data_IF_119557592203
#
_entry.id   IF_119557592203
#
_cell.length_a   1.000
_cell.length_b   1.000
_cell.length_c   1.000
_cell.angle_alpha   90.00
_cell.angle_beta   90.00
_cell.angle_gamma   90.00
#
_symmetry.space_group_name_H-M   'P 1'
#
loop_
_entity.id
_entity.type
_entity.pdbx_description
1 polymer ?
#
# COMPACT_ATOMS: atom_id res chain seq x y z
N UNK A 1 -7.00 25.24 -0.44
CA UNK A 1 -8.07 24.41 -0.24
C UNK A 1 -7.00 22.84 0.38
N UNK A 2 -7.75 23.59 1.85
CA UNK A 2 -6.76 21.91 3.05
C UNK A 2 -7.34 21.05 3.38
N UNK A 3 -6.36 20.16 2.94
CA UNK A 3 -6.84 18.63 3.94
C UNK A 3 -7.12 18.20 5.13
N UNK A 4 -8.26 19.14 5.42
CA UNK A 4 -9.03 18.40 6.42
C UNK A 4 -10.08 17.83 6.22
N UNK A 5 -10.20 17.03 5.25
CA UNK A 5 -11.48 16.34 4.06
C UNK A 5 -11.06 15.21 4.39
N UNK A 6 -9.89 14.38 4.85
CA UNK A 6 -9.74 13.01 4.88
C UNK A 6 -10.02 12.09 6.64
N UNK A 7 -10.40 12.89 7.21
CA UNK A 7 -11.05 12.41 8.21
C UNK A 7 -12.67 11.80 8.16
N UNK A 8 -12.89 10.39 7.38
CA UNK A 8 -13.97 9.87 6.63
C UNK A 8 -14.71 9.42 7.83
N UNK A 9 -14.05 9.27 9.41
CA UNK A 9 -15.09 8.93 10.20
C UNK A 9 -15.08 9.70 11.04
N UNK A 10 -14.85 11.13 11.08
CA UNK A 10 -15.54 12.32 12.02
C UNK A 10 -16.04 12.94 11.09
N UNK A 11 -16.39 13.00 9.77
CA UNK A 11 -17.75 13.90 9.32
C UNK A 11 -18.96 13.66 9.20
N UNK A 12 -19.07 13.90 10.97
CA UNK A 12 -20.72 14.24 10.95
C UNK A 12 -21.69 15.10 10.13
N UNK A 13 -22.54 15.24 9.66
CA UNK A 13 -23.25 15.55 8.50
C UNK A 13 -23.09 16.81 7.45
N UNK A 14 -21.80 16.87 6.55
CA UNK A 14 -21.80 17.34 5.63
C UNK A 14 -21.72 16.17 4.42
N UNK A 15 -23.02 16.49 3.62
CA UNK A 15 -23.28 15.97 2.21
C UNK A 15 -21.99 16.39 1.48
N UNK A 16 -21.28 15.32 1.83
CA UNK A 16 -20.62 14.98 0.61
C UNK A 16 -20.19 13.84 -0.24
N UNK A 17 -20.91 13.42 -1.08
CA UNK A 17 -21.41 11.76 -2.12
C UNK A 17 -20.59 11.40 -1.63
N UNK A 18 -20.54 10.40 -0.85
CA UNK A 18 -20.28 8.89 -0.41
C UNK A 18 -19.89 8.18 -1.49
N UNK A 19 -19.01 8.26 -2.03
CA UNK A 19 -18.30 7.48 -3.59
C UNK A 19 -19.13 6.35 -4.22
N UNK A 20 -19.41 5.63 -3.62
CA UNK A 20 -20.27 4.28 -3.77
C UNK A 20 -21.18 4.16 -2.87
N UNK A 21 -22.93 4.13 -3.20
CA UNK A 21 -23.82 3.27 -2.03
C UNK A 21 -23.94 2.10 -2.40
N UNK A 22 -23.70 1.28 -1.12
CA UNK A 22 -23.86 -0.08 -1.37
C UNK A 22 -25.48 0.08 -0.74
N UNK A 23 -26.48 -0.53 -1.28
CA UNK A 23 -27.67 -0.85 -1.17
C UNK A 23 -28.21 -1.13 0.58
N UNK A 24 -27.13 -1.20 1.17
CA UNK A 24 -27.45 -1.28 2.76
C UNK A 24 -27.17 -0.34 4.03
N UNK A 25 -28.13 -0.77 5.00
CA UNK A 25 -28.40 0.11 6.05
C UNK A 25 -27.21 0.91 6.25
N UNK A 26 -26.71 2.07 6.37
CA UNK A 26 -25.40 2.42 7.18
C UNK A 26 -24.64 1.81 8.14
N UNK A 27 -25.42 1.15 8.87
CA UNK A 27 -24.98 0.63 10.50
C UNK A 27 -24.54 -0.86 10.05
N UNK A 28 -24.97 -1.37 9.44
CA UNK A 28 -24.53 -2.69 8.95
C UNK A 28 -23.20 -2.60 7.61
N UNK A 29 -23.20 -1.31 6.84
CA UNK A 29 -21.92 -0.98 5.73
C UNK A 29 -20.81 -0.99 6.86
N UNK A 30 -21.09 0.09 7.93
CA UNK A 30 -19.83 -0.03 8.51
C UNK A 30 -19.34 -1.10 9.16
N UNK A 31 -19.95 -2.16 10.18
CA UNK A 31 -19.42 -3.36 10.13
C UNK A 31 -19.05 -4.46 9.49
N UNK A 32 -19.54 -4.14 8.12
CA UNK A 32 -19.23 -5.29 6.79
C UNK A 32 -17.23 -4.31 6.45
N UNK A 33 -16.66 -3.14 6.56
CA UNK A 33 -15.69 -2.78 6.18
C UNK A 33 -14.84 -3.31 6.90
N UNK A 34 -15.26 -2.67 8.62
CA UNK A 34 -14.22 -3.07 9.68
C UNK A 34 -13.94 -4.61 9.42
N UNK A 35 -14.55 -4.91 9.01
CA UNK A 35 -14.41 -6.75 9.38
C UNK A 35 -13.12 -7.40 7.98
N UNK A 36 -13.91 -6.64 6.98
CA UNK A 36 -12.89 -6.91 5.61
C UNK A 36 -11.42 -5.65 5.70
N UNK A 37 -11.38 -4.96 6.84
CA UNK A 37 -10.07 -4.06 7.22
C UNK A 37 -9.41 -4.63 8.05
N UNK A 38 -9.94 -5.35 9.31
CA UNK A 38 -9.28 -6.53 10.10
C UNK A 38 -8.96 -7.72 8.92
N UNK A 39 -9.80 -8.74 8.40
CA UNK A 39 -9.27 -9.60 7.20
C UNK A 39 -8.03 -9.03 6.39
N UNK A 40 -7.70 -8.10 5.68
CA UNK A 40 -7.02 -7.33 4.96
C UNK A 40 -5.82 -7.61 5.83
N UNK A 41 -5.62 -6.44 7.32
CA UNK A 41 -4.50 -6.44 8.02
C UNK A 41 -3.65 -7.82 8.24
N UNK A 42 -4.76 -8.72 8.33
CA UNK A 42 -4.05 -10.14 8.90
C UNK A 42 -3.89 -11.31 7.70
N UNK A 43 -4.33 -11.18 6.23
CA UNK A 43 -3.74 -11.48 5.22
C UNK A 43 -3.23 -11.20 4.25
N UNK A 44 -2.96 -9.40 4.45
CA UNK A 44 -2.06 -8.79 3.47
C UNK A 44 -2.95 -8.73 2.46
N UNK A 45 -3.64 -9.57 1.69
CA UNK A 45 -4.13 -9.29 0.61
C UNK A 45 -5.74 -10.47 0.45
N UNK A 46 -6.53 -9.28 -0.15
CA UNK A 46 -7.98 -10.40 -0.23
C UNK A 46 -8.61 -10.04 -1.46
N UNK A 47 -9.36 -10.64 -1.80
CA UNK A 47 -10.27 -10.86 -2.98
C UNK A 47 -11.83 -10.38 -2.63
N UNK A 48 -12.40 -9.24 -3.35
CA UNK A 48 -13.73 -8.73 -3.06
C UNK A 48 -13.96 -7.98 -4.37
N UNK A 49 -15.61 -7.29 -4.42
CA UNK A 49 -15.86 -7.12 -5.85
C UNK A 49 -14.54 -5.35 -5.74
N UNK A 50 -15.10 -5.25 -7.22
CA UNK A 50 -13.84 -3.74 -7.29
C UNK A 50 -14.44 -2.79 -6.68
N UNK A 51 -16.17 -2.68 -6.35
CA UNK A 51 -16.55 -1.30 -5.82
C UNK A 51 -16.41 -1.38 -4.19
N UNK A 52 -16.42 -2.91 -3.47
CA UNK A 52 -15.96 -2.87 -2.07
C UNK A 52 -14.39 -2.38 -1.91
N UNK A 53 -13.65 -2.92 -3.07
CA UNK A 53 -11.87 -2.80 -3.01
C UNK A 53 -11.73 -0.89 -2.62
N UNK A 54 -12.27 -0.70 -3.40
CA UNK A 54 -12.27 0.83 -4.05
C UNK A 54 -12.89 1.67 -2.71
N UNK A 55 -13.58 1.08 -1.97
CA UNK A 55 -13.99 2.25 -0.77
C UNK A 55 -13.31 1.64 0.13
N UNK A 56 -13.01 0.16 0.74
CA UNK A 56 -12.07 -0.12 1.60
C UNK A 56 -10.81 0.39 1.52
N UNK A 57 -9.93 0.82 0.55
CA UNK A 57 -9.34 1.38 0.16
C UNK A 57 -8.62 2.83 0.86
N UNK A 58 -9.67 3.68 0.98
CA UNK A 58 -9.80 4.90 1.45
C UNK A 58 -9.63 4.62 2.94
N UNK A 59 -10.41 3.46 3.74
CA UNK A 59 -9.92 3.55 5.20
C UNK A 59 -9.08 2.48 5.40
N UNK A 60 -8.28 1.72 4.32
CA UNK A 60 -7.19 1.15 4.76
C UNK A 60 -5.47 2.26 4.70
N UNK A 61 -6.09 3.30 3.68
CA UNK A 61 -5.00 4.25 3.98
C UNK A 61 -5.07 4.87 5.32
N UNK A 62 -6.16 5.32 5.06
CA UNK A 62 -6.58 6.14 6.51
C UNK A 62 -5.85 5.69 7.62
N UNK A 63 -5.82 4.02 7.99
CA UNK A 63 -5.97 3.04 8.96
C UNK A 63 -4.38 3.67 9.04
N UNK A 64 -3.46 3.41 8.16
CA UNK A 64 -2.05 3.45 8.37
C UNK A 64 -1.26 4.47 8.80
N UNK A 65 -1.74 5.93 7.56
CA UNK A 65 -1.68 6.93 8.40
C UNK A 65 -1.55 7.32 9.50
N UNK A 66 -2.95 7.21 10.50
CA UNK A 66 -3.38 7.40 11.99
C UNK A 66 -2.54 6.93 12.60
N UNK A 67 -1.97 5.58 12.51
CA UNK A 67 -1.22 4.54 13.04
C UNK A 67 0.24 4.83 13.36
N UNK A 68 0.41 5.47 11.96
CA UNK A 68 1.88 6.50 11.84
C UNK A 68 2.01 7.57 12.59
N UNK A 69 1.33 8.03 13.20
CA UNK A 69 1.25 9.07 13.85
C UNK A 69 0.60 8.95 15.61
N UNK A 70 1.40 9.12 16.00
CA UNK A 70 1.32 8.21 17.65
C UNK A 70 0.84 9.63 18.25
N UNK A 71 -0.46 9.72 18.64
CA UNK A 71 -0.98 10.56 19.26
C UNK A 71 -2.67 9.78 20.19
N UNK A 72 -2.69 9.93 21.30
CA UNK A 72 -3.80 9.23 21.83
C UNK A 72 -5.24 9.71 21.24
N UNK A 73 -5.26 10.58 20.35
CA UNK A 73 -6.98 10.88 19.90
C UNK A 73 -7.08 10.15 18.69
N UNK A 74 -5.19 9.78 18.01
CA UNK A 74 -5.11 8.76 17.02
C UNK A 74 -5.68 7.27 16.85
N UNK A 75 -4.83 6.87 17.93
CA UNK A 75 -4.85 5.65 19.12
C UNK A 75 -6.24 5.68 19.16
N UNK A 76 -7.34 6.41 19.55
CA UNK A 76 -8.87 6.60 19.68
C UNK A 76 -9.40 6.19 18.34
N UNK A 77 -8.94 6.95 17.74
CA UNK A 77 -9.54 6.66 15.96
C UNK A 77 -9.36 5.69 15.77
N UNK A 78 -8.04 5.01 15.49
CA UNK A 78 -7.43 3.36 15.15
C UNK A 78 -8.33 2.28 15.56
N UNK A 79 -8.60 2.69 17.11
CA UNK A 79 -9.50 1.43 17.11
C UNK A 79 -10.83 1.70 17.38
N UNK A 80 -11.47 2.67 16.90
CA UNK A 80 -13.00 2.44 16.40
C UNK A 80 -13.05 2.12 15.18
N UNK A 81 -11.95 2.13 14.54
CA UNK A 81 -11.89 1.38 13.00
C UNK A 81 -12.09 0.10 13.07
N UNK A 82 -11.32 -0.49 13.99
CA UNK A 82 -11.08 -2.18 14.09
C UNK A 82 -11.72 -2.65 15.14
N UNK A 83 -11.91 -4.19 15.45
CA UNK A 83 -13.22 -4.94 15.94
C UNK A 83 -11.91 -5.91 16.29
N UNK A 84 -11.21 -6.44 15.89
CA UNK A 84 -10.10 -7.38 16.90
C UNK A 84 -8.73 -7.09 17.15
N UNK A 85 -8.28 -7.64 18.18
CA UNK A 85 -7.17 -7.18 18.80
C UNK A 85 -5.88 -7.59 18.03
N UNK A 86 -6.46 -8.45 17.31
CA UNK A 86 -4.90 -9.23 16.32
C UNK A 86 -4.87 -8.42 15.13
N UNK A 87 -6.13 -8.10 14.83
CA UNK A 87 -5.92 -6.84 13.24
C UNK A 87 -4.52 -5.51 14.00
N UNK A 88 -5.15 -5.18 15.00
CA UNK A 88 -4.76 -3.72 16.08
C UNK A 88 -2.99 -4.22 16.33
N UNK A 89 -2.81 -5.82 16.45
CA UNK A 89 -1.46 -5.55 16.82
C UNK A 89 -0.53 -6.11 15.62
N UNK A 90 -0.75 -7.21 14.51
CA UNK A 90 -0.09 -6.84 13.29
C UNK A 90 -0.44 -5.21 12.65
N UNK A 91 -1.16 -4.35 12.80
CA UNK A 91 -0.81 -3.03 12.68
C UNK A 91 0.71 -2.77 12.93
N UNK A 92 0.54 -2.37 13.66
CA UNK A 92 1.93 -1.92 14.88
C UNK A 92 3.20 -2.42 14.98
N UNK A 93 2.85 -4.04 14.79
CA UNK A 93 3.86 -4.87 14.68
C UNK A 93 4.88 -4.94 12.88
N UNK A 94 3.84 -4.82 12.32
CA UNK A 94 4.18 -5.37 10.57
C UNK A 94 4.35 -4.13 9.69
N UNK A 95 3.40 -3.47 9.43
CA UNK A 95 2.95 -2.46 8.73
C UNK A 95 3.20 -1.33 9.23
N UNK A 96 3.39 -0.60 10.18
CA UNK A 96 3.47 0.98 10.43
C UNK A 96 5.61 0.81 10.59
N UNK A 97 6.04 -0.38 11.06
CA UNK A 97 7.41 -0.39 10.59
C UNK A 97 7.70 -0.27 9.22
N UNK A 98 6.77 -1.56 8.26
CA UNK A 98 6.96 -1.59 6.90
C UNK A 98 6.95 -0.32 6.26
N UNK A 99 6.52 0.69 6.54
CA UNK A 99 5.72 1.87 5.93
C UNK A 99 6.38 3.21 6.35
N UNK A 100 7.37 2.72 7.49
CA UNK A 100 7.90 3.99 7.84
C UNK A 100 8.31 5.25 6.95
N UNK A 101 9.04 4.67 6.09
CA UNK A 101 9.67 5.75 4.96
C UNK A 101 8.94 6.32 3.43
N UNK A 102 7.55 5.20 3.39
CA UNK A 102 6.51 5.47 2.77
C UNK A 102 5.66 6.59 2.96
N UNK A 103 5.03 8.08 2.42
CA UNK A 103 4.42 9.24 2.87
C UNK A 103 2.94 8.26 2.98
N UNK A 104 2.77 7.72 1.59
CA UNK A 104 0.93 7.75 1.01
C UNK A 104 1.19 6.17 0.16
N UNK A 105 0.00 5.82 -0.56
CA UNK A 105 -0.23 4.55 -1.18
C UNK A 105 0.10 3.82 -0.45
N UNK A 106 -0.28 2.71 0.40
CA UNK A 106 0.35 1.73 1.57
C UNK A 106 -0.66 0.43 0.61
N UNK A 107 -1.85 1.05 -0.30
CA UNK A 107 -2.47 -0.11 -0.82
C UNK A 107 -2.50 -0.31 -2.32
N UNK A 108 -2.43 -1.18 -3.27
CA UNK A 108 -2.83 -1.80 -4.29
C UNK A 108 -3.96 -2.25 -4.40
N UNK A 109 -4.90 -2.04 -5.56
CA UNK A 109 -6.03 -2.39 -6.15
C UNK A 109 -5.80 -2.64 -7.57
N UNK A 110 -6.02 -4.38 -7.81
CA UNK A 110 -5.77 -5.02 -8.70
C UNK A 110 -6.87 -5.85 -9.47
N UNK A 111 -7.51 -5.01 -10.54
CA UNK A 111 -8.84 -5.66 -10.78
C UNK A 111 -7.96 -7.09 -11.45
N UNK A 112 -9.19 -8.08 -11.67
CA UNK A 112 -9.02 -9.64 -11.68
C UNK A 112 -9.29 -10.07 -13.15
N UNK A 113 -10.07 -8.94 -13.77
CA UNK A 113 -10.62 -9.13 -15.17
C UNK A 113 -11.42 -10.37 -15.17
N UNK A 114 -12.47 -10.46 -14.30
CA UNK A 114 -13.24 -11.63 -13.74
C UNK A 114 -14.48 -11.35 -13.13
N UNK A 115 -15.90 -11.59 -13.29
CA UNK A 115 -17.07 -11.51 -13.01
C UNK A 115 -17.13 -12.65 -12.13
N UNK A 116 -18.03 -12.46 -10.76
CA UNK A 116 -18.09 -13.32 -9.94
C UNK A 116 -19.32 -13.82 -10.39
N UNK A 117 -19.39 -15.19 -9.78
CA UNK A 117 -20.46 -16.66 -10.40
C UNK A 117 -21.72 -15.96 -9.69
N UNK A 118 -22.89 -16.23 -10.55
CA UNK A 118 -24.30 -15.36 -9.94
C UNK A 118 -24.48 -14.40 -10.15
N UNK A 119 -23.63 -13.44 -9.61
CA UNK A 119 -24.28 -12.00 -9.81
C UNK A 119 -23.93 -10.72 -10.67
N UNK A 120 -22.50 -11.31 -11.73
CA UNK A 120 -21.87 -10.85 -12.42
C UNK A 120 -20.96 -9.85 -11.73
N UNK A 121 -20.63 -9.49 -10.53
CA UNK A 121 -19.92 -8.38 -9.73
C UNK A 121 -18.52 -8.63 -10.63
N UNK A 122 -17.89 -7.14 -10.65
CA UNK A 122 -16.89 -7.05 -11.37
C UNK A 122 -15.53 -7.56 -9.86
N UNK A 123 -14.36 -8.51 -9.89
CA UNK A 123 -13.77 -9.03 -9.25
C UNK A 123 -12.39 -8.18 -8.99
N UNK A 124 -11.56 -8.14 -7.79
CA UNK A 124 -10.48 -7.04 -7.56
C UNK A 124 -9.88 -7.73 -6.61
N UNK A 125 -8.56 -7.89 -5.99
CA UNK A 125 -7.58 -7.61 -5.30
C UNK A 125 -7.35 -6.37 -4.31
N UNK A 126 -7.14 -6.38 -3.59
CA UNK A 126 -6.91 -5.16 -2.56
C UNK A 126 -6.01 -5.99 -1.59
N UNK A 127 -4.50 -5.47 -1.77
CA UNK A 127 -3.56 -5.71 -1.09
C UNK A 127 -2.53 -4.57 -0.58
N UNK A 128 -2.05 -4.60 0.44
CA UNK A 128 -0.81 -4.06 1.17
C UNK A 128 0.69 -4.26 -0.08
N UNK A 129 0.92 -2.71 0.01
CA UNK A 129 2.13 -3.19 -0.90
C UNK A 129 3.70 -2.76 -0.19
N UNK A 130 4.94 -3.42 -0.53
CA UNK A 130 6.03 -3.59 -0.17
C UNK A 130 6.44 -4.85 1.19
N UNK A 131 5.49 -5.72 1.09
CA UNK A 131 5.09 -7.05 1.59
C UNK A 131 5.92 -8.19 0.96
N UNK A 132 6.44 -8.86 1.42
CA UNK A 132 6.67 -10.49 1.04
C UNK A 132 5.46 -10.95 0.25
N UNK A 133 5.43 -11.32 -0.79
CA UNK A 133 4.34 -11.83 -1.41
C UNK A 133 3.35 -11.03 -2.36
N UNK A 134 3.34 -9.83 -2.48
CA UNK A 134 2.84 -8.58 -3.45
C UNK A 134 2.83 -9.44 -4.71
N UNK A 135 1.66 -8.80 -5.51
CA UNK A 135 1.15 -9.68 -6.70
C UNK A 135 2.03 -8.74 -7.99
N UNK A 136 2.27 -7.58 -7.56
CA UNK A 136 3.48 -6.59 -8.50
C UNK A 136 4.64 -5.94 -7.78
N UNK A 137 5.65 -5.62 -8.14
CA UNK A 137 6.39 -4.84 -7.22
C UNK A 137 6.31 -3.30 -7.18
N UNK A 138 6.17 -2.94 -6.12
CA UNK A 138 6.09 -1.40 -5.78
C UNK A 138 6.91 -0.67 -6.47
N UNK A 139 6.41 0.38 -6.79
CA UNK A 139 7.45 1.61 -6.56
C UNK A 139 8.55 2.18 -5.97
N UNK A 140 9.63 1.60 -5.49
CA UNK A 140 10.22 2.59 -4.38
C UNK A 140 10.28 3.80 -3.66
N UNK A 141 10.32 4.43 -2.64
CA UNK A 141 10.29 5.31 -2.01
C UNK A 141 11.41 6.02 -1.52
N UNK A 142 11.52 7.30 -1.28
CA UNK A 142 13.02 8.06 -0.89
C UNK A 142 14.45 7.34 -1.52
N UNK A 143 15.20 7.52 -0.61
CA UNK A 143 16.71 7.06 -1.52
C UNK A 143 16.81 5.75 -2.51
N UNK A 144 15.75 4.54 -2.42
CA UNK A 144 15.08 3.49 -3.19
C UNK A 144 14.99 3.44 -4.15
N UNK A 145 14.00 4.73 -4.26
CA UNK A 145 13.59 5.60 -5.43
C UNK A 145 14.78 6.23 -6.57
N UNK A 146 15.84 7.04 -6.01
CA UNK A 146 16.57 7.77 -6.39
C UNK A 146 17.70 6.61 -6.87
N UNK A 147 17.86 5.26 -6.33
CA UNK A 147 19.07 4.04 -6.95
C UNK A 147 17.70 3.57 -7.87
N UNK A 148 16.51 3.20 -8.05
CA UNK A 148 16.02 2.45 -8.85
C UNK A 148 16.11 3.19 -10.08
N UNK A 149 15.76 5.09 -10.24
CA UNK A 149 15.89 5.60 -11.80
C UNK A 149 17.34 5.59 -11.93
N UNK A 150 18.32 5.40 -11.19
CA UNK A 150 19.98 5.64 -11.68
C UNK A 150 19.95 4.35 -12.42
N UNK A 151 19.30 3.55 -11.41
CA UNK A 151 19.54 1.79 -12.45
C UNK A 151 18.78 1.48 -13.64
N UNK A 152 17.68 2.27 -13.74
CA UNK A 152 16.64 2.00 -15.01
C UNK A 152 17.26 2.77 -15.87
N UNK A 153 17.83 3.94 -15.64
CA UNK A 153 18.61 4.85 -17.12
C UNK A 153 20.23 4.20 -17.54
N UNK A 154 20.47 3.85 -17.42
CA UNK A 154 22.00 2.78 -17.00
C UNK A 154 21.30 1.39 -17.60
N UNK A 155 20.62 1.12 -17.82
CA UNK A 155 19.72 -0.09 -18.73
C UNK A 155 19.62 0.35 -20.53
N UNK A 156 18.81 1.73 -20.39
CA UNK A 156 18.26 1.77 -21.76
C UNK A 156 17.82 3.25 -22.25
N UNK A 157 18.46 3.55 -22.97
CA UNK A 157 18.78 4.78 -24.16
C UNK A 157 16.77 5.12 -23.77
N UNK A 158 16.03 4.33 -23.82
CA UNK A 158 14.96 4.69 -23.67
C UNK A 158 14.26 5.13 -22.59
N UNK A 159 14.48 4.33 -21.14
CA UNK A 159 14.83 4.56 -20.12
C UNK A 159 15.50 6.11 -19.76
N UNK A 160 16.63 6.21 -20.36
CA UNK A 160 17.48 7.46 -20.11
C UNK A 160 16.23 8.86 -20.38
N UNK A 161 16.18 8.66 -21.48
CA UNK A 161 14.94 9.40 -21.87
C UNK A 161 13.73 9.79 -21.21
N UNK A 162 13.54 8.67 -20.39
CA UNK A 162 12.11 8.74 -19.73
C UNK A 162 12.24 9.35 -18.64
N UNK A 163 13.21 9.14 -17.60
CA UNK A 163 13.45 9.84 -16.39
C UNK A 163 14.64 10.47 -16.12
N UNK A 164 14.75 11.48 -17.55
CA UNK A 164 16.10 12.92 -17.54
C UNK A 164 15.45 13.56 -16.91
N UNK A 165 14.17 14.49 -16.70
CA UNK A 165 13.61 15.18 -16.21
C UNK A 165 13.56 15.21 -14.47
N UNK A 166 13.61 13.77 -14.17
CA UNK A 166 13.30 13.59 -13.05
C UNK A 166 14.93 13.08 -12.16
N UNK A 167 15.45 12.98 -12.99
CA UNK A 167 17.23 12.45 -12.60
C UNK A 167 17.52 14.07 -12.70
N UNK A 168 17.57 14.96 -13.80
CA UNK A 168 17.93 16.44 -13.24
C UNK A 168 17.46 17.09 -12.33
N UNK A 169 16.22 16.79 -11.43
CA UNK A 169 15.62 17.53 -10.30
C UNK A 169 16.33 16.36 -9.25
N UNK A 170 16.66 15.26 -9.35
CA UNK A 170 17.35 14.82 -8.20
C UNK A 170 19.12 14.86 -8.32
N UNK A 171 19.36 15.71 -9.54
CA UNK A 171 21.22 15.64 -9.25
C UNK A 171 21.86 14.28 -9.54
N UNK A 172 21.02 13.64 -10.66
CA UNK A 172 21.81 12.79 -10.86
C UNK A 172 22.70 12.76 -12.45
N UNK A 173 22.35 13.82 -12.86
CA UNK A 173 23.39 14.32 -14.29
C UNK A 173 24.84 15.47 -13.81
N UNK A 174 25.60 15.04 -14.48
CA UNK A 174 26.52 16.24 -14.82
C UNK A 174 26.03 17.36 -15.60
N UNK A 175 27.20 18.64 -15.39
CA UNK A 175 26.62 19.29 -16.56
C UNK A 175 26.38 19.16 -17.79
N UNK A 176 26.96 17.86 -17.98
CA UNK A 176 27.00 17.98 -19.98
C UNK A 176 25.79 17.53 -20.13
N UNK A 177 24.93 17.10 -19.10
CA UNK A 177 23.34 16.23 -18.72
C UNK A 177 23.95 14.68 -19.27
N UNK A 178 25.09 14.26 -18.62
CA UNK A 178 25.28 12.85 -18.78
C UNK A 178 24.85 12.05 -17.38
N UNK A 179 25.22 10.92 -16.94
CA UNK A 179 24.64 10.52 -16.03
C UNK A 179 25.77 10.13 -15.20
N UNK A 180 26.03 10.52 -14.06
CA UNK A 180 27.21 10.15 -13.02
C UNK A 180 27.92 9.17 -13.36
N UNK A 181 28.77 8.54 -12.84
CA UNK A 181 29.46 7.43 -13.40
C UNK A 181 28.85 6.39 -12.33
N UNK A 182 29.06 6.75 -11.27
CA UNK A 182 28.77 6.18 -10.11
C UNK A 182 27.43 6.89 -9.39
N UNK A 183 26.96 6.12 -8.65
CA UNK A 183 25.83 6.31 -7.93
C UNK A 183 26.31 7.15 -6.63
N UNK A 184 27.01 6.74 -5.93
CA UNK A 184 27.80 7.57 -4.51
C UNK A 184 28.38 8.75 -4.96
N UNK A 185 28.56 9.34 -6.10
CA UNK A 185 28.84 10.50 -6.23
C UNK A 185 27.78 11.97 -6.38
N UNK A 186 26.31 11.06 -6.37
CA UNK A 186 25.53 11.83 -6.49
C UNK A 186 25.10 12.54 -5.08
N UNK A 187 25.85 12.22 -4.56
CA UNK A 187 25.56 12.65 -2.73
C UNK A 187 24.52 12.33 -2.08
N UNK A 188 23.75 11.58 -2.45
CA UNK A 188 22.46 10.98 -1.75
C UNK A 188 23.11 9.69 -0.96
N UNK A 189 22.79 10.06 0.15
CA UNK A 189 22.75 9.09 1.65
C UNK A 189 21.50 8.18 1.57
N UNK A 190 21.66 6.78 1.84
CA UNK A 190 20.32 6.31 2.79
C UNK A 190 20.18 7.26 3.99
N UNK A 191 19.05 7.56 3.92
CA UNK A 191 18.33 7.59 5.14
C UNK A 191 18.92 7.50 6.18
N UNK A 192 19.31 8.17 7.37
CA UNK A 192 20.27 7.46 8.69
C UNK A 192 19.26 6.60 9.24
N UNK A 193 19.59 5.59 9.82
CA UNK A 193 18.73 4.88 10.62
C UNK A 193 18.57 5.12 12.29
N UNK A 194 17.63 5.30 12.35
CA UNK A 194 17.50 6.27 13.92
C UNK A 194 17.90 5.67 15.31
N UNK A 195 19.01 4.66 15.03
CA UNK A 195 19.94 4.31 16.43
C UNK A 195 20.72 4.80 15.80
N UNK A 196 21.67 6.10 15.42
CA UNK A 196 22.85 6.98 15.44
C UNK A 196 21.89 7.82 16.31
N UNK A 197 22.70 8.13 17.52
CA UNK A 197 21.90 9.04 19.09
C UNK A 197 21.72 10.59 18.78
N UNK A 198 22.05 11.11 17.92
CA UNK A 198 21.98 12.71 17.72
C UNK A 198 21.35 13.51 17.71
N UNK A 199 20.10 13.28 17.40
CA UNK A 199 19.15 14.79 16.35
C UNK A 199 17.62 15.06 17.10
N UNK A 200 17.72 16.09 17.97
CA UNK A 200 16.60 16.11 18.91
C UNK A 200 15.65 16.79 18.44
N UNK A 201 15.57 18.02 17.37
CA UNK A 201 15.46 19.21 16.57
C UNK A 201 14.97 19.05 15.43
N UNK A 202 13.83 18.93 15.00
CA UNK A 202 13.24 19.22 13.75
C UNK A 202 12.03 18.63 13.41
N UNK A 203 10.88 19.86 12.56
CA UNK A 203 9.67 19.37 13.04
C UNK A 203 8.94 18.58 12.18
N UNK A 204 7.57 17.92 12.62
CA UNK A 204 6.75 16.88 11.80
C UNK A 204 7.28 15.69 11.62
N UNK A 205 8.54 15.09 12.19
CA UNK A 205 8.71 13.55 11.99
C UNK A 205 7.51 13.19 12.52
N UNK A 206 7.18 11.95 11.40
CA UNK A 206 6.57 10.68 11.94
C UNK A 206 7.18 9.88 13.28
N UNK A 207 7.43 9.69 14.20
CA UNK A 207 7.88 9.40 15.32
C UNK A 207 6.85 7.92 15.49
N UNK A 208 7.86 6.86 15.26
CA UNK A 208 6.84 5.48 15.57
C UNK A 208 7.70 5.27 16.61
N UNK A 209 6.29 4.85 17.59
CA UNK A 209 7.16 4.93 18.79
C UNK A 209 7.85 3.73 19.22
N UNK A 210 8.73 3.43 19.75
CA UNK A 210 9.81 1.96 19.43
C UNK A 210 9.00 0.92 20.62
N UNK A 211 8.48 1.56 21.75
CA UNK A 211 7.95 1.12 23.01
C UNK A 211 6.06 0.50 22.34
N UNK A 212 5.30 0.87 21.56
CA UNK A 212 4.66 0.36 20.88
C UNK A 212 5.05 -1.07 20.10
N UNK A 213 5.96 -1.10 19.32
CA UNK A 213 6.58 -2.13 18.37
C UNK A 213 7.48 -2.93 19.50
N UNK A 214 7.90 -2.92 20.55
CA UNK A 214 8.20 -3.52 21.54
C UNK A 214 7.44 -4.38 21.71
N UNK A 215 6.07 -3.88 22.72
CA UNK A 215 5.29 -4.30 23.09
C UNK A 215 4.59 -4.96 22.50
N UNK A 216 4.34 -5.45 20.99
CA UNK A 216 3.62 -6.30 20.25
C UNK A 216 4.74 -7.06 20.00
N UNK A 217 5.95 -7.33 19.45
CA UNK A 217 7.14 -7.86 18.73
C UNK A 217 7.05 -9.59 19.63
N UNK A 218 6.57 -9.56 20.94
CA UNK A 218 6.52 -10.90 21.89
C UNK A 218 5.60 -11.72 20.91
N UNK A 219 5.05 -11.47 20.01
CA UNK A 219 3.86 -13.13 19.81
C UNK A 219 3.91 -12.85 18.51
N UNK A 220 5.19 -13.19 17.74
CA UNK A 220 5.51 -13.61 16.17
C UNK A 220 4.61 -14.39 15.51
N UNK A 221 3.63 -13.66 14.92
CA UNK A 221 3.13 -14.82 14.11
C UNK A 221 2.51 -14.20 12.79
N UNK A 222 3.36 -14.89 11.85
CA UNK A 222 3.94 -14.71 10.39
C UNK A 222 2.56 -14.55 9.72
N UNK A 223 2.56 -13.43 8.51
CA UNK A 223 1.54 -12.99 7.54
C UNK A 223 0.81 -14.20 7.36
N UNK A 224 -0.56 -14.87 7.52
CA UNK A 224 -1.14 -15.85 6.94
C UNK A 224 -1.07 -15.60 5.19
N UNK A 225 -0.74 -16.77 4.51
CA UNK A 225 -1.13 -16.05 3.34
C UNK A 225 -2.52 -16.20 2.51
N UNK A 226 -3.20 -14.84 1.43
CA UNK A 226 -4.55 -14.45 1.77
C UNK A 226 -4.63 -14.96 0.22
N UNK A 227 -6.50 -15.03 0.56
CA UNK A 227 -7.07 -15.74 -0.33
C UNK A 227 -7.12 -15.21 -1.83
N UNK A 228 -6.61 -16.77 -2.81
CA UNK A 228 -6.41 -16.92 -4.02
C UNK A 228 -7.76 -16.59 -4.73
N UNK A 229 -9.08 -17.17 -4.14
CA UNK A 229 -9.90 -17.39 -4.53
C UNK A 229 -10.85 -17.22 -3.65
N UNK A 230 -12.34 -16.75 -3.77
CA UNK A 230 -13.38 -16.72 -2.55
C UNK A 230 -13.88 -17.99 -2.17
N UNK A 231 -13.80 -18.45 -0.98
CA UNK A 231 -14.49 -19.11 -0.10
C UNK A 231 -13.79 -21.04 -0.08
N UNK A 232 -12.66 -20.44 0.91
CA UNK A 232 -12.00 -21.30 1.91
C UNK A 232 -11.08 -21.12 2.73
N UNK A 233 -10.34 -21.68 3.98
CA UNK A 233 -9.37 -21.04 4.58
C UNK A 233 -7.94 -22.54 4.54
N UNK A 234 -7.41 -22.58 3.20
CA UNK A 234 -5.83 -23.13 3.23
C UNK A 234 -4.68 -22.65 2.57
N UNK A 235 -3.18 -23.82 2.67
CA UNK A 235 -2.47 -22.80 2.61
C UNK A 235 -1.52 -22.34 1.55
N UNK A 236 -0.78 -21.23 1.02
CA UNK A 236 0.59 -21.75 0.77
C UNK A 236 0.34 -21.16 -0.98
N UNK A 237 1.55 -20.34 -1.22
CA UNK A 237 2.17 -19.92 -2.15
C UNK A 237 2.08 -20.67 -3.80
N UNK A 238 1.42 -19.04 -4.59
CA UNK A 238 1.28 -20.07 -5.80
C UNK A 238 2.75 -18.87 -6.81
N UNK A 239 3.43 -19.42 -7.55
CA UNK A 239 4.38 -19.05 -8.24
C UNK A 239 3.45 -17.58 -8.72
N UNK A 240 4.15 -16.58 -8.88
CA UNK A 240 3.41 -15.26 -9.59
C UNK A 240 3.13 -15.82 -10.99
N UNK A 241 2.19 -15.63 -11.20
CA UNK A 241 1.47 -16.00 -12.66
C UNK A 241 2.69 -15.80 -13.61
N UNK A 242 3.21 -16.44 -13.88
CA UNK A 242 4.34 -17.17 -15.41
C UNK A 242 3.91 -15.91 -16.58
N UNK A 243 5.30 -15.90 -17.76
CA UNK A 243 5.04 -15.07 -18.91
C UNK A 243 3.70 -15.79 -19.49
N UNK A 244 2.97 -17.07 -19.11
CA UNK A 244 2.44 -17.99 -19.68
C UNK A 244 1.27 -17.85 -19.55
N UNK A 245 0.66 -16.58 -18.66
CA UNK A 245 -0.83 -16.12 -18.79
C UNK A 245 -0.87 -14.89 -19.29
N UNK A 246 0.30 -14.39 -19.98
CA UNK A 246 0.20 -13.64 -21.26
C UNK A 246 -0.21 -13.89 -22.79
N UNK A 247 0.55 -15.18 -22.83
CA UNK A 247 0.20 -15.74 -24.28
C UNK A 247 -1.62 -16.03 -24.44
N UNK A 248 -2.20 -16.07 -23.62
CA UNK A 248 -3.69 -16.75 -23.54
C UNK A 248 -4.83 -15.33 -24.05
N UNK A 249 -4.35 -14.05 -24.16
CA UNK A 249 -5.01 -12.61 -24.26
C UNK A 249 -4.79 -12.11 -25.89
N UNK A 250 -3.92 -12.86 -26.68
CA UNK A 250 -3.93 -12.48 -28.38
C UNK A 250 -4.58 -13.89 -29.06
N UNK A 251 -5.78 -14.30 -29.07
CA UNK A 251 -6.92 -14.61 -29.73
C UNK A 251 -7.77 -13.64 -30.11
N UNK A 252 -7.28 -12.76 -31.07
CA UNK A 252 -8.40 -11.74 -32.01
C UNK A 252 -9.40 -12.42 -32.58
N UNK A 253 -10.23 -13.00 -32.39
CA UNK A 253 -11.92 -13.49 -32.78
C UNK A 253 -11.53 -12.63 -34.28
N UNK A 254 -11.08 -13.52 -34.99
CA UNK A 254 -11.41 -13.01 -36.45
C UNK A 254 -12.79 -13.48 -36.80
N UNK A 255 -13.49 -11.89 -36.68
CA UNK A 255 -15.13 -12.35 -37.15
C UNK A 255 -14.58 -12.66 -38.55
N UNK A 256 -14.92 -14.03 -38.76
CA UNK A 256 -15.11 -14.21 -40.45
C UNK A 256 -16.80 -13.44 -40.62
N UNK A 257 -16.28 -12.82 -41.98
CA UNK A 257 -17.36 -11.76 -42.64
C UNK A 257 -18.43 -12.62 -42.95
#
# INVERSE_FOLDING_TARGET
MGYTSTLKFVNLGVRRRLFRRAHKQPHHKWDSIKNQLNELLKYGRIETTLTKAKELQGYAEELIYLAKKDNVENNLKVESMLRTAQGRRRLYEFYVPLYRHRPFFFTRIINQWKLRLRDSAPLAYIEFIDRPGELRPAKPVGYNKIKFIYEEMKKNRRNFRKYFNIAKRFHLLDENDHLLPDFADTGHVPEKSWYDEENEEDDDEIIINPELIQKYKKFNNPMLKGPKKGREPFYVDLPLPSVTERTFLNYRKKFKP
#
